data_IF_473686524088
#
_entry.id   IF_473686524088
#
_cell.length_a   1.000
_cell.length_b   1.000
_cell.length_c   1.000
_cell.angle_alpha   90.00
_cell.angle_beta   90.00
_cell.angle_gamma   90.00
#
_symmetry.space_group_name_H-M   'P 1'
#
loop_
_entity.id
_entity.type
_entity.pdbx_description
1 polymer ?
#
# COMPACT_ATOMS: atom_id res chain seq x y z
N UNK A 1 12.00 -18.76 -5.88
CA UNK A 1 10.98 -18.65 -4.48
C UNK A 1 10.36 -17.18 -4.27
N UNK A 2 8.87 -17.26 -3.70
CA UNK A 2 8.66 -16.24 -3.49
C UNK A 2 8.48 -15.29 -2.44
N UNK A 3 7.96 -14.08 -2.18
CA UNK A 3 7.72 -13.60 -0.71
C UNK A 3 6.36 -13.54 -0.67
N UNK A 4 6.07 -13.93 0.64
CA UNK A 4 5.06 -13.71 0.83
C UNK A 4 4.31 -12.79 1.67
N UNK A 5 2.91 -12.10 1.39
CA UNK A 5 2.38 -10.84 1.88
C UNK A 5 1.96 -11.26 3.45
N UNK A 6 2.06 -10.79 4.33
CA UNK A 6 1.70 -10.87 5.98
C UNK A 6 1.20 -9.78 6.47
N UNK A 7 -0.21 -9.28 7.15
CA UNK A 7 -0.28 -8.04 7.77
C UNK A 7 0.14 -8.43 9.54
N UNK A 8 0.49 -7.00 9.72
CA UNK A 8 0.72 -6.45 10.94
C UNK A 8 -0.20 -6.85 12.29
N UNK A 9 -1.41 -6.78 12.22
CA UNK A 9 -2.57 -7.35 12.64
C UNK A 9 -4.00 -7.86 11.66
N UNK A 10 -4.70 -7.95 12.29
CA UNK A 10 -5.90 -7.98 11.77
C UNK A 10 -6.71 -6.68 11.30
N UNK A 11 -6.62 -5.90 11.98
CA UNK A 11 -7.36 -4.73 11.65
C UNK A 11 -6.41 -3.71 10.72
N UNK A 12 -4.80 -4.17 10.19
CA UNK A 12 -4.71 -3.87 8.98
C UNK A 12 -5.22 -4.46 7.75
N UNK A 13 -5.64 -6.18 8.06
CA UNK A 13 -5.65 -6.54 7.29
C UNK A 13 -7.20 -6.59 6.74
N UNK A 14 -8.09 -5.86 7.83
CA UNK A 14 -9.08 -5.62 7.17
C UNK A 14 -9.70 -4.13 6.88
N UNK A 15 -8.56 -3.14 6.78
CA UNK A 15 -8.35 -2.44 6.11
C UNK A 15 -8.22 -2.18 4.43
N UNK A 16 -7.02 -3.27 4.37
CA UNK A 16 -6.78 -3.92 2.91
C UNK A 16 -8.05 -4.26 2.30
N UNK A 17 -8.69 -5.21 3.10
CA UNK A 17 -10.12 -5.65 2.51
C UNK A 17 -11.19 -4.85 2.38
N UNK A 18 -11.05 -3.52 2.76
CA UNK A 18 -12.02 -2.59 2.46
C UNK A 18 -11.64 -1.39 1.43
N UNK A 19 -10.49 -1.65 0.68
CA UNK A 19 -9.49 -0.72 -0.18
C UNK A 19 -11.01 -0.85 -0.84
N UNK A 20 -11.31 0.36 -1.99
CA UNK A 20 -12.62 0.25 -2.89
C UNK A 20 -12.30 -0.11 -4.21
N UNK A 21 -13.11 -0.91 -4.93
CA UNK A 21 -12.72 -1.50 -5.95
C UNK A 21 -11.63 -1.54 -6.67
N UNK A 22 -11.38 -0.08 -7.17
CA UNK A 22 -10.07 0.15 -8.12
C UNK A 22 -9.26 -0.08 -7.36
N UNK A 23 -8.69 0.35 -6.15
CA UNK A 23 -7.82 0.04 -5.32
C UNK A 23 -7.35 -1.15 -4.93
N UNK A 24 -8.23 -1.82 -4.79
CA UNK A 24 -8.21 -3.34 -4.30
C UNK A 24 -7.85 -4.24 -5.60
N UNK A 25 -8.00 -3.40 -6.62
CA UNK A 25 -7.66 -4.12 -7.78
C UNK A 25 -6.05 -3.72 -8.05
N UNK A 26 -5.72 -2.49 -8.26
CA UNK A 26 -4.62 -2.34 -8.02
C UNK A 26 -3.71 -3.40 -6.80
N UNK A 27 -4.02 -3.01 -5.97
CA UNK A 27 -3.44 -3.69 -4.79
C UNK A 27 -3.57 -5.14 -4.81
N UNK A 28 -4.06 -6.06 -5.49
CA UNK A 28 -3.62 -6.93 -6.26
C UNK A 28 -2.67 -7.57 -7.32
N UNK A 29 -3.11 -6.86 -7.83
CA UNK A 29 -1.73 -6.50 -9.30
C UNK A 29 -0.88 -6.16 -8.73
N UNK A 30 -0.23 -5.48 -8.19
CA UNK A 30 0.93 -4.81 -7.53
C UNK A 30 1.53 -5.59 -6.80
N UNK A 31 1.09 -6.47 -5.58
CA UNK A 31 1.41 -7.21 -4.63
C UNK A 31 2.13 -8.77 -5.14
N UNK A 32 0.71 -9.03 -6.30
CA UNK A 32 1.10 -10.41 -7.14
C UNK A 32 2.75 -9.86 -7.80
N UNK A 33 3.06 -8.59 -8.37
CA UNK A 33 4.25 -8.61 -8.88
C UNK A 33 5.44 -8.12 -7.80
N UNK A 34 4.96 -8.56 -6.99
CA UNK A 34 6.15 -8.10 -5.31
C UNK A 34 6.44 -9.32 -4.91
N UNK A 35 5.21 -10.39 -5.20
CA UNK A 35 5.52 -11.83 -4.30
C UNK A 35 6.46 -12.23 -5.58
N UNK A 36 6.67 -11.98 -6.80
CA UNK A 36 7.37 -12.86 -7.80
C UNK A 36 8.34 -12.04 -7.58
N UNK A 37 9.03 -10.90 -7.75
CA UNK A 37 10.37 -10.50 -7.83
C UNK A 37 11.13 -9.29 -6.63
N UNK A 38 10.01 -9.43 -6.13
CA UNK A 38 10.55 -8.32 -4.82
C UNK A 38 9.90 -7.00 -4.07
N UNK A 39 10.43 -7.03 -2.79
CA UNK A 39 9.15 -5.87 -2.61
C UNK A 39 9.52 -4.48 -2.96
N UNK A 40 10.45 -4.11 -3.30
CA UNK A 40 10.51 -3.11 -4.20
C UNK A 40 10.17 -3.00 -5.56
N UNK A 41 9.34 -2.53 -6.39
CA UNK A 41 9.02 -2.42 -7.83
C UNK A 41 9.91 -1.12 -8.54
N UNK A 42 10.16 0.15 -7.56
CA UNK A 42 10.83 1.23 -8.03
C UNK A 42 9.23 2.47 -8.18
N UNK A 43 10.23 3.32 -8.53
CA UNK A 43 8.64 4.71 -8.37
C UNK A 43 7.98 4.45 -9.83
N UNK A 44 6.54 4.45 -10.59
CA UNK A 44 5.98 5.01 -9.18
C UNK A 44 5.28 4.38 -8.34
N UNK A 45 5.56 2.96 -8.50
CA UNK A 45 4.36 2.27 -7.96
C UNK A 45 5.50 1.98 -6.04
N UNK A 46 6.55 1.75 -6.06
CA UNK A 46 7.03 1.90 -4.56
C UNK A 46 7.98 2.50 -4.24
N UNK A 47 8.18 3.13 -3.20
CA UNK A 47 9.14 4.19 -2.93
C UNK A 47 9.78 3.61 -1.57
N UNK A 48 11.33 3.94 -0.89
CA UNK A 48 11.68 3.86 0.05
C UNK A 48 11.63 5.18 0.92
N UNK A 49 11.21 4.85 2.06
CA UNK A 49 10.50 5.81 3.20
C UNK A 49 11.64 5.84 4.33
N UNK A 50 13.28 5.42 4.07
CA UNK A 50 14.21 5.46 4.99
C UNK A 50 13.54 4.54 6.12
N UNK A 51 15.02 3.83 6.90
CA UNK A 51 14.88 2.92 8.11
C UNK A 51 14.14 1.35 7.87
N UNK A 52 14.46 1.27 6.25
CA UNK A 52 13.51 0.21 5.72
C UNK A 52 12.06 -0.18 6.21
N UNK A 53 11.22 1.33 5.74
CA UNK A 53 9.62 1.25 5.51
C UNK A 53 10.04 1.43 4.07
N UNK A 54 8.78 1.01 3.39
CA UNK A 54 8.62 1.28 2.30
C UNK A 54 7.05 1.61 2.16
N UNK A 55 6.21 2.11 1.06
CA UNK A 55 5.43 2.62 0.83
C UNK A 55 4.90 2.08 -0.77
N UNK A 56 3.80 1.32 -1.08
CA UNK A 56 2.96 1.05 -2.22
C UNK A 56 2.70 2.29 -2.29
N UNK A 57 2.04 2.68 -3.63
CA UNK A 57 1.21 3.56 -4.17
C UNK A 57 0.01 3.09 -4.94
N UNK A 58 -1.15 2.92 -4.67
CA UNK A 58 -2.32 2.51 -5.61
C UNK A 58 -3.35 3.99 -5.74
N UNK A 59 -3.40 3.67 -7.56
CA UNK A 59 -4.12 4.93 -8.27
C UNK A 59 -5.25 4.44 -8.73
N UNK A 60 -6.17 4.71 -8.32
CA UNK A 60 -7.57 4.47 -9.01
C UNK A 60 -8.59 5.19 -9.42
N UNK A 61 -9.84 4.80 -9.96
CA UNK A 61 -11.07 5.97 -9.93
C UNK A 61 -11.41 7.02 -8.64
N UNK A 62 -11.43 5.87 -7.49
CA UNK A 62 -12.00 6.48 -6.13
C UNK A 62 -11.19 7.07 -5.35
N UNK A 63 -9.92 7.37 -5.81
CA UNK A 63 -8.55 8.10 -5.49
C UNK A 63 -7.28 7.04 -5.55
N UNK A 64 -6.79 8.00 -4.19
CA UNK A 64 -5.13 7.13 -4.27
C UNK A 64 -5.41 6.73 -2.72
N UNK A 65 -4.44 5.10 -2.78
CA UNK A 65 -4.12 4.44 -1.64
C UNK A 65 -2.67 4.61 -1.13
N UNK A 66 -2.57 4.57 0.07
CA UNK A 66 -0.90 4.46 0.10
C UNK A 66 -0.77 3.49 1.15
N UNK A 67 0.23 2.42 1.25
CA UNK A 67 0.47 1.03 2.01
C UNK A 67 1.86 1.13 2.29
N UNK A 68 1.73 1.53 3.79
CA UNK A 68 3.05 1.33 4.71
C UNK A 68 3.73 -0.11 4.13
N UNK A 69 4.99 -0.71 4.35
CA UNK A 69 5.00 -2.07 4.54
C UNK A 69 6.52 -2.30 4.88
N UNK A 70 7.10 -3.50 5.35
CA UNK A 70 7.90 -3.85 5.68
C UNK A 70 8.59 -4.83 4.99
N UNK A 71 9.96 -5.73 5.12
CA UNK A 71 10.60 -6.70 4.97
C UNK A 71 10.98 -7.85 6.02
N UNK A 72 10.90 -8.95 6.21
CA UNK A 72 11.11 -9.61 6.80
C UNK A 72 12.62 -10.59 6.56
N UNK A 73 13.14 -11.41 7.37
CA UNK A 73 13.77 -12.52 7.08
C UNK A 73 13.11 -13.76 6.89
N UNK A 74 13.37 -14.77 5.64
CA UNK A 74 12.07 -15.57 4.78
C UNK A 74 11.44 -15.20 4.29
N UNK A 75 11.80 -13.55 3.33
CA UNK A 75 11.07 -13.54 2.51
C UNK A 75 9.48 -12.77 2.26
N UNK A 76 9.43 -12.12 3.48
CA UNK A 76 8.35 -11.74 4.37
C UNK A 76 8.12 -10.72 3.81
N UNK A 77 7.05 -9.93 3.59
CA UNK A 77 6.51 -8.09 2.96
C UNK A 77 5.24 -8.51 3.96
N UNK A 78 5.83 -7.25 5.41
CA UNK A 78 4.78 -7.11 6.55
C UNK A 78 4.15 -6.01 6.21
N UNK A 79 2.30 -5.75 5.97
CA UNK A 79 1.71 -4.98 6.26
C UNK A 79 1.97 -3.95 6.79
N UNK A 80 2.19 -2.66 7.72
CA UNK A 80 1.79 -2.04 8.30
C UNK A 80 0.77 -1.37 8.70
N UNK A 81 0.47 -0.45 7.84
CA UNK A 81 -0.85 0.26 7.28
C UNK A 81 -1.17 0.55 6.29
N UNK A 82 -2.09 1.20 5.97
CA UNK A 82 -2.73 1.94 5.02
C UNK A 82 -3.59 2.74 4.95
N UNK A 83 -4.00 3.94 4.25
CA UNK A 83 -4.81 4.63 4.13
C UNK A 83 -5.75 5.23 2.65
N UNK A 84 -6.67 5.93 2.34
CA UNK A 84 -6.98 6.39 1.32
C UNK A 84 -7.20 7.58 1.27
N UNK A 85 -6.82 8.38 0.52
CA UNK A 85 -7.23 9.83 -0.34
C UNK A 85 -8.09 10.01 -0.96
N UNK A 86 -9.82 10.19 -0.71
CA UNK A 86 -10.50 10.09 -1.80
C UNK A 86 -10.58 10.86 -2.90
N UNK A 87 -9.55 11.74 -2.77
CA UNK A 87 -9.52 12.71 -4.25
C UNK A 87 -7.84 12.67 -4.24
N UNK A 88 -7.14 12.95 -5.54
CA UNK A 88 -6.40 13.90 -5.45
C UNK A 88 -6.19 15.29 -5.30
N UNK A 89 -6.92 15.75 -4.96
CA UNK A 89 -7.01 17.30 -4.60
C UNK A 89 -7.95 17.42 -2.88
N UNK A 90 -6.96 18.40 -2.38
CA UNK A 90 -7.56 18.12 -0.85
C UNK A 90 -8.72 19.25 -1.14
N UNK A 91 -10.18 18.85 -0.86
CA UNK A 91 -10.75 20.00 -0.72
C UNK A 91 -10.76 21.08 0.50
N UNK A 92 -10.99 22.60 0.23
CA UNK A 92 -10.79 23.70 0.45
C UNK A 92 -11.13 23.71 2.34
N UNK A 93 -12.02 22.54 2.24
CA UNK A 93 -12.54 22.59 3.93
C UNK A 93 -11.13 21.94 4.93
N UNK A 94 -11.08 20.87 3.82
CA UNK A 94 -9.82 19.93 5.15
C UNK A 94 -8.62 20.89 4.63
N UNK A 95 -8.17 21.68 3.75
CA UNK A 95 -6.91 22.47 4.24
C UNK A 95 -6.93 23.36 5.38
N UNK A 96 -8.54 23.70 5.54
CA UNK A 96 -8.68 24.33 7.10
C UNK A 96 -8.66 23.25 8.15
N UNK A 97 -8.85 22.41 8.20
CA UNK A 97 -8.65 21.93 9.11
C UNK A 97 -7.19 21.43 9.52
N UNK A 98 -6.64 20.78 8.28
CA UNK A 98 -5.22 20.65 8.40
C UNK A 98 -4.57 21.77 8.99
#
# INVERSE_FOLDING_TARGET
MEYAIVYYSEDVEQNILALPDTLAARYIVLTRRMRAVGPNLGEPHTKSMGGGLLELRLKGAEGIARVFYCTQVGKRIVILHSFVKKTSRTPPRELEIA
#
